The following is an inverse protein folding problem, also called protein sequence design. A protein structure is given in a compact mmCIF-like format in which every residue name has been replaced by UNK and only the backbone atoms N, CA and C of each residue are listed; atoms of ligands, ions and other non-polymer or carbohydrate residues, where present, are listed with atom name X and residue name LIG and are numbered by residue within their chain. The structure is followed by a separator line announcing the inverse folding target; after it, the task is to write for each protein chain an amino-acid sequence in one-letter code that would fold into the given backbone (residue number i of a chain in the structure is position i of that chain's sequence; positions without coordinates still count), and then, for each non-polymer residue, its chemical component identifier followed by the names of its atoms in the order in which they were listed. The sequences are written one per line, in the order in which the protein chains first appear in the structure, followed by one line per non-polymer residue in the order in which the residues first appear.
data_IF_456061695599
#
_entry.id   IF_456061695599
#
_cell.length_a   1.000
_cell.length_b   1.000
_cell.length_c   1.000
_cell.angle_alpha   90.00
_cell.angle_beta   90.00
_cell.angle_gamma   90.00
#
_symmetry.space_group_name_H-M   'P 1'
#
loop_
_entity.id
_entity.type
_entity.pdbx_description
1 polymer ?
#
# COMPACT_ATOMS: atom_id res chain seq x y z
N UNK A 1 45.26 -21.98 -51.84
CA UNK A 1 44.68 -21.15 -51.49
C UNK A 1 43.03 -21.76 -50.96
N UNK A 2 42.33 -22.54 -51.27
CA UNK A 2 40.77 -23.08 -50.89
C UNK A 2 40.87 -23.94 -49.72
N UNK A 3 42.02 -24.73 -49.13
CA UNK A 3 42.35 -25.20 -47.52
C UNK A 3 42.76 -24.07 -46.78
N UNK A 4 43.18 -23.14 -47.12
CA UNK A 4 43.58 -21.67 -45.67
C UNK A 4 42.42 -21.14 -45.62
N UNK A 5 41.26 -21.03 -46.82
CA UNK A 5 40.43 -20.50 -46.77
C UNK A 5 39.13 -21.35 -45.65
N UNK A 6 38.72 -22.51 -45.71
CA UNK A 6 38.30 -23.24 -45.59
C UNK A 6 38.93 -23.35 -43.68
N UNK A 7 40.10 -23.12 -43.51
CA UNK A 7 40.50 -23.09 -42.08
C UNK A 7 39.99 -21.84 -41.66
N UNK A 8 40.32 -20.79 -42.47
CA UNK A 8 39.58 -19.68 -41.70
C UNK A 8 38.18 -19.30 -41.34
N UNK A 9 37.63 -19.78 -42.06
CA UNK A 9 35.96 -19.95 -41.80
C UNK A 9 35.75 -20.51 -40.95
N UNK A 10 36.48 -22.10 -40.80
CA UNK A 10 36.04 -22.88 -39.64
C UNK A 10 36.60 -21.80 -38.44
N UNK A 11 37.61 -21.34 -38.34
CA UNK A 11 38.26 -20.69 -36.90
C UNK A 11 37.42 -19.76 -36.45
N UNK A 12 36.67 -18.50 -37.71
CA UNK A 12 35.37 -17.78 -37.77
C UNK A 12 34.52 -18.22 -36.53
N UNK A 13 33.61 -19.31 -37.42
CA UNK A 13 32.81 -20.36 -36.63
C UNK A 13 33.40 -20.62 -35.88
N UNK A 14 33.81 -21.06 -35.24
CA UNK A 14 34.42 -22.36 -33.97
C UNK A 14 34.73 -21.01 -33.27
N UNK A 15 35.31 -19.93 -33.30
CA UNK A 15 35.60 -18.60 -32.79
C UNK A 15 34.53 -17.90 -31.95
N UNK A 16 33.35 -17.52 -32.61
CA UNK A 16 31.83 -16.81 -32.04
C UNK A 16 31.36 -17.83 -32.02
N UNK A 17 31.28 -19.11 -32.09
CA UNK A 17 30.41 -20.01 -31.30
C UNK A 17 31.12 -20.14 -29.60
N UNK A 18 32.19 -19.99 -29.64
CA UNK A 18 33.09 -19.93 -28.37
C UNK A 18 32.25 -18.96 -27.63
N UNK A 19 32.52 -17.56 -27.88
CA UNK A 19 32.45 -16.66 -27.69
C UNK A 19 31.17 -16.11 -26.57
N UNK A 20 29.83 -17.01 -27.85
CA UNK A 20 28.36 -17.33 -27.66
C UNK A 20 28.42 -18.32 -26.42
N UNK A 21 29.46 -19.17 -26.44
CA UNK A 21 28.55 -20.27 -25.52
C UNK A 21 29.62 -19.40 -23.97
N UNK A 22 30.68 -18.74 -24.04
CA UNK A 22 31.38 -17.71 -22.78
C UNK A 22 30.38 -17.02 -22.01
N UNK A 23 29.55 -15.95 -23.45
CA UNK A 23 28.53 -14.89 -22.92
C UNK A 23 27.36 -15.88 -21.84
N UNK A 24 27.42 -17.08 -22.81
CA UNK A 24 25.69 -17.92 -22.18
C UNK A 24 26.12 -18.21 -20.49
N UNK A 25 27.42 -18.82 -20.72
CA UNK A 25 27.93 -18.97 -19.12
C UNK A 25 27.88 -18.33 -18.22
N UNK A 26 28.42 -17.12 -18.46
CA UNK A 26 28.90 -15.91 -17.82
C UNK A 26 27.20 -15.50 -17.08
N UNK A 27 26.58 -15.28 -17.98
CA UNK A 27 25.36 -14.64 -17.96
C UNK A 27 24.25 -15.84 -16.71
N UNK A 28 24.24 -17.28 -16.42
CA UNK A 28 24.06 -18.07 -16.39
C UNK A 28 24.39 -17.70 -14.87
N UNK A 29 25.86 -17.76 -14.82
CA UNK A 29 26.62 -17.48 -13.68
C UNK A 29 26.17 -16.17 -13.07
N UNK A 30 26.01 -15.12 -13.45
CA UNK A 30 25.45 -13.89 -12.97
C UNK A 30 23.73 -14.40 -12.43
N UNK A 31 23.03 -14.76 -13.02
CA UNK A 31 21.64 -14.79 -12.47
C UNK A 31 21.67 -15.82 -11.14
N UNK A 32 22.24 -16.69 -11.62
CA UNK A 32 22.80 -17.66 -9.76
C UNK A 32 22.96 -17.18 -9.12
N UNK A 33 23.95 -16.17 -9.03
CA UNK A 33 24.99 -15.50 -7.91
C UNK A 33 22.95 -14.43 -7.31
N UNK A 34 22.78 -13.51 -8.29
CA UNK A 34 21.80 -12.95 -7.88
C UNK A 34 20.43 -13.04 -7.48
N UNK A 35 20.10 -14.95 -7.95
CA UNK A 35 19.00 -15.13 -7.51
C UNK A 35 19.47 -15.98 -5.72
N UNK A 36 20.89 -16.28 -5.60
CA UNK A 36 21.31 -16.50 -4.11
C UNK A 36 21.86 -15.75 -3.10
N UNK A 37 21.99 -14.28 -3.79
CA UNK A 37 21.76 -13.30 -2.82
C UNK A 37 20.22 -12.40 -2.92
N UNK A 38 19.32 -12.32 -3.50
CA UNK A 38 18.23 -12.36 -3.65
C UNK A 38 17.31 -13.25 -2.34
N UNK A 39 17.88 -14.92 -2.52
CA UNK A 39 17.23 -16.05 -1.25
C UNK A 39 17.84 -15.57 -0.02
N UNK A 40 19.28 -15.23 0.06
CA UNK A 40 19.55 -14.81 1.48
C UNK A 40 18.88 -13.33 2.14
N UNK A 41 18.42 -12.59 1.12
CA UNK A 41 17.60 -11.64 1.65
C UNK A 41 16.06 -11.95 1.90
N UNK A 42 15.68 -12.64 1.27
CA UNK A 42 14.08 -12.97 1.06
C UNK A 42 14.23 -13.66 2.86
N UNK A 43 15.14 -14.92 3.51
CA UNK A 43 15.40 -15.22 4.69
C UNK A 43 15.26 -14.55 5.45
N UNK A 44 16.43 -13.17 5.44
CA UNK A 44 16.56 -12.10 6.64
C UNK A 44 14.79 -11.33 6.42
N UNK A 45 14.53 -11.40 5.57
CA UNK A 45 13.24 -10.85 5.70
C UNK A 45 12.48 -11.42 6.05
N UNK A 46 12.31 -12.46 6.17
CA UNK A 46 11.11 -13.85 6.34
C UNK A 46 11.62 -13.84 7.75
N UNK A 47 12.83 -13.95 8.86
CA UNK A 47 13.15 -13.81 10.19
C UNK A 47 12.41 -13.07 10.56
N UNK A 48 13.44 -11.77 9.97
CA UNK A 48 12.79 -10.62 10.82
C UNK A 48 11.05 -10.15 10.41
N UNK A 49 10.51 -10.33 9.75
CA UNK A 49 8.81 -10.49 9.89
C UNK A 49 8.38 -11.58 10.87
N UNK A 50 8.70 -12.72 11.11
CA UNK A 50 8.24 -13.66 11.89
C UNK A 50 8.36 -12.91 13.47
N UNK A 51 9.51 -12.40 13.76
CA UNK A 51 9.72 -11.86 15.31
C UNK A 51 8.91 -10.85 14.57
N UNK A 52 8.08 -9.98 13.93
CA UNK A 52 7.59 -9.06 14.14
C UNK A 52 6.43 -9.55 14.92
N UNK A 53 5.72 -10.45 13.92
CA UNK A 53 4.34 -11.17 13.99
C UNK A 53 4.05 -12.27 15.55
N UNK A 54 5.52 -12.70 15.44
CA UNK A 54 5.62 -13.18 17.09
C UNK A 54 5.40 -11.86 18.03
N UNK A 55 5.98 -11.37 18.21
CA UNK A 55 6.08 -10.09 19.14
C UNK A 55 4.35 -9.34 18.98
N UNK A 56 4.04 -8.87 18.34
CA UNK A 56 2.84 -8.60 17.97
C UNK A 56 1.61 -9.28 18.58
N UNK A 57 1.71 -10.75 18.25
CA UNK A 57 0.63 -11.51 18.47
C UNK A 57 1.00 -12.22 20.10
N UNK A 58 1.95 -12.18 20.62
CA UNK A 58 2.41 -12.37 22.27
C UNK A 58 2.20 -11.18 22.86
N UNK A 59 1.94 -9.99 22.40
CA UNK A 59 1.57 -8.74 23.57
C UNK A 59 -0.03 -8.76 23.08
N UNK A 60 -0.62 -9.01 21.96
CA UNK A 60 -2.45 -8.88 22.06
C UNK A 60 -2.80 -10.14 23.01
N UNK A 61 -1.93 -11.11 22.86
CA UNK A 61 -2.80 -12.35 23.63
C UNK A 61 -2.76 -11.79 25.25
N UNK A 62 -1.27 -11.68 26.10
CA UNK A 62 -0.63 -10.94 26.56
C UNK A 62 -1.85 -9.66 27.57
N UNK A 63 -2.11 -8.75 27.02
CA UNK A 63 -2.86 -7.62 27.00
C UNK A 63 -4.31 -8.32 26.99
N UNK A 64 -5.24 -8.85 26.18
CA UNK A 64 -6.21 -9.92 26.38
C UNK A 64 -6.34 -10.69 27.51
N UNK A 65 -5.42 -11.41 27.92
CA UNK A 65 -5.40 -12.34 29.74
C UNK A 65 -5.39 -11.45 30.67
N UNK A 66 -4.97 -10.05 30.58
CA UNK A 66 -4.78 -9.58 31.63
C UNK A 66 -6.25 -8.37 31.61
N UNK A 67 -6.82 -8.06 30.48
CA UNK A 67 -8.34 -7.95 30.50
C UNK A 67 -9.39 -8.75 31.31
N UNK A 68 -9.16 -9.86 30.75
CA UNK A 68 -10.09 -11.09 30.82
C UNK A 68 -9.96 -11.26 32.41
N UNK A 69 -8.66 -10.90 33.20
CA UNK A 69 -8.90 -11.15 34.32
C UNK A 69 -9.29 -9.73 35.16
N UNK A 70 -8.96 -8.78 34.82
CA UNK A 70 -9.41 -7.36 35.06
C UNK A 70 -10.02 -6.32 34.10
N UNK A 71 -11.19 -6.28 34.38
CA UNK A 71 -11.77 -5.15 33.07
C UNK A 71 -11.91 -4.07 33.09
N UNK A 72 -11.64 -3.54 34.45
CA UNK A 72 -11.06 -1.70 35.27
C UNK A 72 -9.82 -1.68 34.09
N UNK A 73 -8.91 -2.84 34.36
CA UNK A 73 -7.72 -2.02 33.37
C UNK A 73 -7.35 -1.64 32.33
N UNK A 74 -8.96 -1.21 31.30
CA UNK A 74 -8.69 -0.39 30.39
C UNK A 74 -8.58 0.68 30.75
N UNK A 75 -9.13 1.47 31.65
CA UNK A 75 -8.81 2.66 32.03
C UNK A 75 -7.56 3.26 32.33
N UNK A 76 -6.80 1.98 32.79
CA UNK A 76 -5.42 1.96 33.05
C UNK A 76 -4.07 1.79 31.96
N UNK A 77 -4.57 1.24 31.18
CA UNK A 77 -4.05 0.73 30.22
C UNK A 77 -2.73 2.18 29.21
N UNK A 78 -3.14 3.21 29.97
CA UNK A 78 -2.05 4.61 29.39
C UNK A 78 -0.90 4.00 30.16
N UNK A 79 -1.17 3.16 31.28
CA UNK A 79 0.10 3.16 32.27
C UNK A 79 1.00 1.58 32.23
N UNK A 80 0.61 0.97 30.76
CA UNK A 80 0.85 -0.40 30.91
C UNK A 80 1.84 -0.45 30.19
N UNK A 81 2.98 -1.27 30.15
CA UNK A 81 4.35 -1.44 30.00
C UNK A 81 4.60 -1.49 28.09
N UNK A 82 4.11 -2.53 27.82
CA UNK A 82 3.26 -2.75 26.18
C UNK A 82 3.00 -1.40 25.70
N UNK A 83 2.07 -0.84 26.13
CA UNK A 83 1.87 0.18 25.71
C UNK A 83 2.62 1.83 25.81
N UNK A 84 3.35 1.81 26.88
CA UNK A 84 4.54 2.66 27.48
C UNK A 84 6.06 2.50 26.07
N UNK A 85 6.11 1.16 25.57
CA UNK A 85 6.88 1.15 24.64
C UNK A 85 6.81 1.37 23.14
N UNK A 86 4.89 1.94 22.99
CA UNK A 86 4.98 1.86 21.67
C UNK A 86 5.58 3.19 21.47
N UNK A 87 5.49 3.12 19.93
CA UNK A 87 6.17 4.24 19.12
C UNK A 87 5.21 5.32 18.84
N UNK A 88 5.21 6.86 19.23
CA UNK A 88 4.06 7.32 18.96
C UNK A 88 3.75 7.95 17.45
N UNK A 89 4.18 7.16 16.74
CA UNK A 89 3.92 7.33 15.11
C UNK A 89 2.50 5.89 15.05
N UNK A 90 1.40 6.54 14.74
CA UNK A 90 0.94 5.52 14.66
C UNK A 90 0.43 5.13 13.58
N UNK A 91 1.03 5.21 12.35
CA UNK A 91 1.12 4.40 11.35
C UNK A 91 2.17 3.14 11.82
N UNK A 92 3.01 3.08 12.71
CA UNK A 92 4.03 2.43 12.93
C UNK A 92 2.77 0.86 13.64
N UNK A 93 1.97 1.42 14.90
CA UNK A 93 1.41 0.09 15.64
C UNK A 93 0.56 0.79 16.11
N UNK A 94 -0.87 0.59 15.76
CA UNK A 94 -1.89 1.10 16.77
C UNK A 94 -2.84 -0.28 17.56
N UNK A 95 -2.33 0.12 18.66
CA UNK A 95 -3.17 -1.19 19.74
C UNK A 95 -4.90 -0.44 19.87
N UNK A 96 -5.58 -0.88 19.21
CA UNK A 96 -7.30 -0.23 20.40
C UNK A 96 -8.03 -1.82 20.99
N UNK A 97 -8.89 -0.94 21.86
CA UNK A 97 -9.27 -1.85 22.95
C UNK A 97 -10.76 -1.98 22.57
N UNK A 98 -11.55 -2.64 22.66
CA UNK A 98 -13.05 -2.84 22.24
C UNK A 98 -13.55 -3.37 23.83
N UNK A 99 -14.73 -2.69 24.46
CA UNK A 99 -15.59 -3.33 25.46
C UNK A 99 -16.52 -3.96 24.39
N UNK A 100 -17.60 -5.28 24.24
CA UNK A 100 -18.02 -5.91 23.78
C UNK A 100 -17.58 -5.13 22.06
N UNK A 101 -17.90 -4.60 21.45
CA UNK A 101 -18.10 -3.99 20.02
C UNK A 101 -17.81 -2.59 19.83
N UNK A 102 -17.35 -2.10 21.22
CA UNK A 102 -16.98 -1.08 20.77
C UNK A 102 -16.13 -0.60 21.17
N UNK A 103 -14.92 0.15 20.49
CA UNK A 103 -14.01 1.27 20.59
C UNK A 103 -13.43 1.97 21.78
N UNK A 104 -12.91 1.76 23.11
CA UNK A 104 -13.27 2.16 23.80
C UNK A 104 -11.91 2.68 24.56
N UNK A 105 -10.44 2.40 23.90
CA UNK A 105 -9.43 2.83 24.30
C UNK A 105 -8.05 2.81 22.42
N UNK A 106 -7.30 3.33 22.70
CA UNK A 106 -6.50 3.03 21.44
C UNK A 106 -5.27 4.15 21.48
N UNK A 107 -4.13 3.38 21.32
CA UNK A 107 -3.21 3.91 21.42
C UNK A 107 -2.04 4.06 20.47
N UNK A 108 -1.03 4.40 19.80
CA UNK A 108 -0.99 6.15 20.44
C UNK A 108 -2.30 7.01 21.04
N UNK A 109 -2.80 7.56 21.04
CA UNK A 109 -4.09 8.17 20.95
C UNK A 109 -4.07 9.94 20.58
N UNK A 110 -2.84 10.03 20.31
CA UNK A 110 -2.81 11.19 19.16
C UNK A 110 -2.51 10.20 17.40
N UNK A 111 -3.59 10.79 16.73
CA UNK A 111 -3.46 10.22 15.41
C UNK A 111 -4.08 8.75 15.27
N UNK A 112 -4.73 7.88 16.47
CA UNK A 112 -5.78 7.03 16.38
C UNK A 112 -6.74 7.70 16.61
N UNK A 113 -7.04 8.54 16.64
CA UNK A 113 -8.36 9.46 16.50
C UNK A 113 -9.73 8.73 15.68
N UNK A 114 -9.50 8.43 14.23
CA UNK A 114 -9.95 7.86 13.58
C UNK A 114 -10.70 6.51 13.72
N UNK A 115 -10.09 5.98 14.91
CA UNK A 115 -10.51 4.47 15.32
C UNK A 115 -11.18 4.67 16.64
N UNK A 116 -10.83 5.14 17.53
CA UNK A 116 -11.56 5.94 18.62
C UNK A 116 -13.30 5.51 18.63
N UNK A 117 -14.22 5.19 19.60
CA UNK A 117 -15.29 5.16 18.95
C UNK A 117 -16.49 4.43 18.07
N UNK A 118 -15.17 3.62 17.54
CA UNK A 118 -15.92 2.70 16.32
C UNK A 118 -17.07 2.24 17.04
N UNK A 119 -18.29 1.97 16.94
CA UNK A 119 -19.26 0.73 17.10
C UNK A 119 -19.17 -0.16 16.17
N UNK A 120 -18.77 -1.69 16.36
CA UNK A 120 -18.67 -2.50 15.30
C UNK A 120 -20.22 -2.98 14.58
N UNK A 121 -20.87 -2.96 15.72
CA UNK A 121 -22.00 -3.16 14.54
C UNK A 121 -22.89 -3.03 13.85
N UNK A 122 -22.15 -1.42 13.64
CA UNK A 122 -22.73 -0.19 12.66
C UNK A 122 -21.59 -0.32 11.08
N UNK A 123 -20.71 -1.45 11.47
CA UNK A 123 -19.69 -1.54 10.42
C UNK A 123 -19.70 -2.82 9.91
N UNK A 124 -20.66 -3.53 9.14
CA UNK A 124 -20.56 -4.97 9.03
C UNK A 124 -19.24 -5.33 8.37
N UNK A 125 -18.30 -4.50 7.69
CA UNK A 125 -17.15 -4.92 6.90
C UNK A 125 -16.34 -5.69 7.81
N UNK A 126 -16.36 -5.24 9.42
CA UNK A 126 -15.41 -6.64 10.06
C UNK A 126 -15.94 -6.91 11.00
N UNK A 127 -17.77 -7.34 11.27
CA UNK A 127 -17.98 -8.40 11.79
C UNK A 127 -17.64 -9.67 11.35
N UNK A 128 -17.39 -9.94 10.32
CA UNK A 128 -17.11 -11.41 9.43
C UNK A 128 -15.87 -11.90 10.69
N UNK A 129 -14.55 -10.38 10.19
CA UNK A 129 -13.28 -10.71 10.94
C UNK A 129 -13.65 -10.82 12.68
N UNK A 130 -14.32 -10.11 13.11
CA UNK A 130 -14.62 -10.66 14.81
C UNK A 130 -15.29 -11.57 15.10
N UNK A 131 -16.45 -11.89 14.54
CA UNK A 131 -17.16 -13.10 14.70
C UNK A 131 -16.42 -14.80 14.43
N UNK A 132 -15.23 -14.62 13.39
CA UNK A 132 -14.05 -15.43 13.55
C UNK A 132 -13.08 -15.30 14.64
N UNK A 133 -12.68 -14.37 15.30
CA UNK A 133 -12.07 -13.96 16.16
C UNK A 133 -12.28 -15.12 17.46
N UNK A 134 -14.37 -14.07 17.71
CA UNK A 134 -15.02 -15.34 18.77
C UNK A 134 -14.72 -16.31 18.90
N UNK A 135 -15.73 -16.76 17.73
CA UNK A 135 -15.51 -18.71 17.74
C UNK A 135 -14.58 -19.18 17.31
N UNK A 136 -13.20 -18.78 17.16
CA UNK A 136 -11.71 -19.45 17.24
C UNK A 136 -11.71 -19.08 18.89
N UNK A 137 -11.78 -18.30 19.65
CA UNK A 137 -10.89 -17.64 21.09
C UNK A 137 -9.72 -17.77 20.65
N UNK A 138 -9.17 -17.23 19.70
CA UNK A 138 -7.82 -17.20 19.38
C UNK A 138 -7.29 -16.17 18.59
N UNK A 139 -6.15 -15.89 18.59
CA UNK A 139 -5.51 -14.38 17.46
C UNK A 139 -5.78 -14.96 16.31
N UNK A 140 -6.53 -13.84 15.50
CA UNK A 140 -6.93 -14.25 13.64
C UNK A 140 -6.55 -13.31 13.26
N UNK A 141 -6.09 -13.00 11.90
CA UNK A 141 -5.57 -11.89 11.14
C UNK A 141 -6.45 -11.58 10.03
N UNK A 142 -6.59 -10.62 9.80
CA UNK A 142 -6.89 -9.97 8.25
C UNK A 142 -5.71 -9.36 7.79
N UNK A 143 -5.78 -9.82 6.67
CA UNK A 143 -4.55 -9.58 6.03
C UNK A 143 -4.93 -8.96 4.58
N UNK A 144 -4.03 -7.61 4.40
CA UNK A 144 -4.49 -6.34 3.67
C UNK A 144 -6.14 -5.75 3.83
N UNK A 145 -5.67 -4.83 4.85
CA UNK A 145 -6.88 -4.37 4.94
C UNK A 145 -6.29 -2.62 4.34
N UNK A 146 -7.69 -1.62 4.38
CA UNK A 146 -6.93 -0.51 4.39
C UNK A 146 -7.25 0.58 6.05
N UNK A 147 -6.11 0.77 6.94
CA UNK A 147 -6.46 1.06 8.17
C UNK A 147 -7.44 2.58 7.98
N UNK A 148 -7.93 2.51 9.10
CA UNK A 148 -8.85 3.72 9.53
C UNK A 148 -7.88 4.87 9.60
N UNK A 149 -6.92 4.87 10.40
CA UNK A 149 -6.24 5.76 10.84
C UNK A 149 -5.18 6.27 9.57
N UNK A 150 -3.87 5.75 9.29
CA UNK A 150 -3.16 6.21 7.88
C UNK A 150 -4.01 6.48 6.41
N UNK A 151 -5.40 5.41 6.09
CA UNK A 151 -5.77 5.38 4.89
C UNK A 151 -4.73 3.95 4.18
N UNK A 152 -3.78 3.52 4.58
CA UNK A 152 -2.69 2.74 4.04
C UNK A 152 -3.21 1.35 4.04
N UNK A 153 -2.57 0.75 3.36
CA UNK A 153 -2.95 -0.87 3.13
C UNK A 153 -2.35 -1.50 4.52
N UNK A 154 -2.57 -2.29 5.58
CA UNK A 154 -2.32 -2.63 6.40
C UNK A 154 -2.45 -4.23 7.11
N UNK A 155 -2.24 -4.65 8.34
CA UNK A 155 -2.60 -5.94 8.77
C UNK A 155 -3.67 -5.43 9.96
N UNK A 156 -4.51 -6.06 10.21
CA UNK A 156 -5.35 -5.86 11.64
C UNK A 156 -4.91 -7.65 12.26
N UNK A 157 -4.32 -8.01 13.58
CA UNK A 157 -4.43 -8.73 14.44
C UNK A 157 -5.53 -8.42 15.13
N UNK A 158 -6.39 -9.79 15.66
CA UNK A 158 -7.76 -9.49 16.54
C UNK A 158 -7.55 -10.62 17.45
N UNK A 159 -7.28 -10.48 18.78
CA UNK A 159 -7.58 -11.55 19.80
C UNK A 159 -8.69 -11.12 20.78
N UNK A 160 -9.75 -12.09 20.43
CA UNK A 160 -10.70 -11.87 21.66
C UNK A 160 -10.24 -12.13 23.19
N UNK A 161 -10.83 -11.56 24.17
CA UNK A 161 -10.72 -11.83 25.53
C UNK A 161 -12.62 -11.90 26.38
N UNK A 162 -12.65 -12.90 26.88
CA UNK A 162 -13.63 -13.43 27.55
C UNK A 162 -13.55 -12.88 28.90
N UNK A 163 -14.35 -12.73 29.73
CA UNK A 163 -15.34 -12.38 31.42
C UNK A 163 -15.28 -13.37 31.70
N UNK A 164 -15.56 -14.45 32.98
CA UNK A 164 -15.71 -15.20 33.64
C UNK A 164 -17.27 -14.99 33.98
N UNK A 165 -17.89 -14.32 33.81
CA UNK A 165 -19.12 -13.69 34.24
C UNK A 165 -19.74 -13.89 32.90
N UNK A 166 -19.60 -13.09 32.18
CA UNK A 166 -20.57 -13.25 30.84
C UNK A 166 -20.26 -13.46 29.80
N UNK A 167 -19.11 -14.12 29.86
CA UNK A 167 -18.75 -14.47 28.03
C UNK A 167 -18.07 -13.44 27.41
N UNK A 168 -18.47 -13.27 26.00
CA UNK A 168 -17.12 -12.32 25.27
C UNK A 168 -17.47 -10.79 25.93
N UNK A 169 -16.27 -10.24 26.45
CA UNK A 169 -16.19 -8.72 26.78
C UNK A 169 -15.45 -8.04 25.68
N UNK A 170 -14.85 -8.17 24.85
CA UNK A 170 -14.07 -7.21 24.09
C UNK A 170 -13.08 -8.16 22.90
N UNK A 171 -12.13 -7.19 22.63
CA UNK A 171 -10.80 -7.58 21.70
C UNK A 171 -9.65 -6.40 22.05
N UNK A 172 -8.86 -7.01 21.60
CA UNK A 172 -7.59 -6.23 21.99
C UNK A 172 -7.31 -6.47 20.30
N UNK A 173 -7.37 -4.89 19.45
CA UNK A 173 -7.08 -5.21 17.88
C UNK A 173 -5.19 -4.36 17.83
N UNK A 174 -4.67 -5.13 17.12
CA UNK A 174 -3.25 -4.94 16.58
C UNK A 174 -3.29 -4.27 15.13
N UNK A 175 -2.99 -3.36 14.96
CA UNK A 175 -3.25 -2.72 13.26
C UNK A 175 -1.90 -2.10 13.08
N UNK A 176 -1.08 -2.01 11.86
CA UNK A 176 0.15 -2.13 11.65
C UNK A 176 -0.10 -2.02 10.10
N UNK A 177 1.01 -0.97 9.48
CA UNK A 177 1.45 -0.26 8.16
C UNK A 177 2.48 -1.57 7.48
N UNK A 178 1.59 -2.29 6.49
CA UNK A 178 2.25 -3.47 5.59
C UNK A 178 3.37 -2.58 5.40
N UNK A 179 3.86 -1.18 4.71
CA UNK A 179 4.62 -0.53 3.97
C UNK A 179 5.83 -0.48 5.96
N UNK A 180 5.64 -0.42 6.60
CA UNK A 180 6.57 -0.08 7.35
C UNK A 180 7.01 -1.20 8.29
N UNK A 181 6.30 -2.04 8.19
CA UNK A 181 6.52 -3.55 8.60
C UNK A 181 7.80 -3.91 7.82
N UNK A 182 7.78 -4.14 6.17
CA UNK A 182 8.59 -4.37 5.34
C UNK A 182 9.82 -3.44 5.32
N UNK A 183 9.30 -2.27 5.45
CA UNK A 183 11.11 -1.90 5.80
C UNK A 183 11.39 -1.99 6.92
N UNK A 184 11.15 -2.26 8.32
CA UNK A 184 11.98 -2.82 9.37
C UNK A 184 12.36 -4.03 9.24
N UNK A 185 11.53 -5.00 8.51
CA UNK A 185 12.41 -6.51 7.99
C UNK A 185 13.79 -6.10 7.10
N UNK A 186 13.49 -5.20 6.48
CA UNK A 186 14.74 -5.05 5.48
C UNK A 186 14.45 -5.08 4.04
N UNK A 187 13.18 -4.78 3.42
CA UNK A 187 12.54 -4.58 2.39
C UNK A 187 12.67 -2.81 2.00
N UNK A 188 12.78 -2.36 1.52
CA UNK A 188 13.39 -0.92 1.16
C UNK A 188 12.63 -0.75 -0.69
N UNK A 189 11.76 -0.98 -1.49
CA UNK A 189 11.44 -0.99 -2.56
C UNK A 189 12.28 -0.16 -3.44
N UNK A 190 12.72 0.92 -3.08
CA UNK A 190 13.83 1.83 -4.14
C UNK A 190 15.11 1.01 -3.81
N UNK A 191 15.52 0.28 -2.76
CA UNK A 191 16.95 -0.01 -2.70
C UNK A 191 16.83 -1.18 -3.05
N UNK A 192 15.91 -2.30 -3.05
CA UNK A 192 16.26 -3.44 -3.39
C UNK A 192 16.19 -4.13 -4.74
N UNK A 193 16.96 -4.77 -5.28
CA UNK A 193 17.49 -4.82 -6.58
C UNK A 193 16.34 -5.92 -6.86
N UNK A 194 15.30 -5.91 -6.22
CA UNK A 194 13.96 -6.80 -6.56
C UNK A 194 12.66 -6.50 -6.18
N UNK A 195 11.84 -6.88 -7.20
CA UNK A 195 10.33 -6.85 -7.07
C UNK A 195 9.82 -7.83 -5.56
N UNK A 196 9.04 -7.66 -4.76
CA UNK A 196 8.64 -8.77 -3.81
C UNK A 196 7.25 -8.85 -4.13
N UNK A 197 6.78 -9.84 -4.14
CA UNK A 197 5.34 -10.72 -3.79
C UNK A 197 4.85 -11.21 -2.52
N UNK A 198 4.00 -11.46 -1.79
CA UNK A 198 3.42 -11.46 -0.61
C UNK A 198 2.21 -12.27 -0.72
N UNK A 199 1.75 -13.51 -1.03
CA UNK A 199 0.60 -14.27 -0.94
C UNK A 199 -0.06 -14.83 0.65
N UNK A 200 -0.90 -14.68 0.75
CA UNK A 200 -1.92 -15.08 2.23
C UNK A 200 -2.27 -16.33 1.75
N UNK A 201 -1.53 -17.18 2.58
CA UNK A 201 -2.34 -18.57 2.57
C UNK A 201 -3.14 -19.10 3.92
N UNK A 202 -4.15 -19.22 3.83
CA UNK A 202 -5.20 -19.37 4.85
C UNK A 202 -5.92 -21.06 4.78
N UNK A 203 -6.75 -21.57 5.86
CA UNK A 203 -7.63 -22.76 5.14
C UNK A 203 -9.04 -21.78 4.82
N UNK A 204 -9.06 -20.59 5.01
CA UNK A 204 -10.46 -19.97 4.76
C UNK A 204 -10.58 -19.47 3.05
N UNK A 205 -9.28 -18.98 2.98
CA UNK A 205 -8.48 -17.87 1.87
C UNK A 205 -7.33 -18.28 1.23
N UNK A 206 -6.90 -19.21 -0.01
CA UNK A 206 -6.28 -19.97 -0.48
C UNK A 206 -5.24 -18.34 -1.81
N UNK A 207 -3.82 -17.56 -1.72
CA UNK A 207 -3.53 -16.78 -2.70
C UNK A 207 -4.19 -15.79 -2.87
N UNK A 208 -4.61 -14.75 -1.55
CA UNK A 208 -4.33 -13.44 -1.21
C UNK A 208 -3.60 -12.50 -1.72
N UNK A 209 -3.27 -11.88 -2.73
CA UNK A 209 -2.33 -11.22 -3.19
C UNK A 209 -2.40 -9.88 -1.71
N UNK A 210 -1.59 -10.10 -1.07
CA UNK A 210 -1.35 -8.68 -0.45
C UNK A 210 -0.38 -7.69 -0.85
N UNK A 211 0.66 -8.11 -1.27
CA UNK A 211 1.43 -7.45 -2.25
C UNK A 211 2.24 -7.59 -3.25
N UNK A 212 2.07 -7.10 -4.50
CA UNK A 212 2.57 -7.48 -5.61
C UNK A 212 1.57 -7.86 -6.75
N UNK A 213 1.99 -8.05 -7.81
CA UNK A 213 0.55 -8.66 -9.20
C UNK A 213 1.12 -10.04 -9.22
N UNK A 214 0.58 -11.15 -8.90
CA UNK A 214 1.13 -12.64 -9.31
C UNK A 214 1.06 -13.02 -10.35
N UNK A 215 0.94 -12.42 -11.68
CA UNK A 215 0.77 -12.31 -12.77
C UNK A 215 2.38 -12.04 -13.43
N UNK A 216 3.20 -11.38 -12.58
CA UNK A 216 4.66 -10.84 -12.38
C UNK A 216 5.28 -12.07 -12.40
N UNK A 217 4.89 -12.86 -11.51
CA UNK A 217 5.72 -13.79 -10.45
C UNK A 217 5.66 -15.11 -10.89
N UNK A 218 4.59 -15.34 -12.29
CA UNK A 218 4.37 -17.11 -12.70
C UNK A 218 5.61 -17.92 -12.52
N UNK A 219 6.68 -17.10 -12.83
CA UNK A 219 8.26 -18.04 -13.28
C UNK A 219 8.84 -17.79 -12.07
N UNK A 220 8.51 -17.43 -11.03
CA UNK A 220 9.97 -17.07 -9.88
C UNK A 220 9.24 -18.32 -8.82
N UNK A 221 10.82 -18.86 -8.71
CA UNK A 221 10.29 -19.91 -7.47
C UNK A 221 9.87 -19.53 -6.36
N UNK A 222 9.08 -20.76 -5.48
CA UNK A 222 8.71 -20.53 -4.60
C UNK A 222 10.02 -19.51 -3.59
N UNK A 223 9.49 -19.11 -2.45
CA UNK A 223 10.31 -18.48 -1.49
C UNK A 223 9.72 -19.15 0.03
N UNK A 224 10.31 -18.32 0.69
CA UNK A 224 10.59 -18.98 2.40
C UNK A 224 8.95 -18.35 2.72
N UNK A 225 8.28 -18.92 3.54
CA UNK A 225 6.98 -18.79 4.75
C UNK A 225 6.88 -18.02 5.54
N UNK A 226 6.58 -17.09 6.06
CA UNK A 226 6.29 -16.54 7.38
C UNK A 226 4.94 -17.32 7.90
N UNK A 227 5.11 -18.03 9.31
CA UNK A 227 3.62 -18.13 9.98
C UNK A 227 2.79 -17.27 10.25
N UNK A 228 1.60 -17.34 9.90
CA UNK A 228 0.44 -16.31 10.37
C UNK A 228 -0.37 -17.15 11.45
N UNK A 229 -1.51 -16.08 12.07
CA UNK A 229 -2.26 -16.80 13.16
C UNK A 229 -3.48 -17.61 11.79
N UNK A 230 -4.44 -18.59 12.56
CA UNK A 230 -5.39 -19.16 11.82
C UNK A 230 -4.90 -20.52 10.73
N UNK A 231 -3.61 -20.77 11.18
CA UNK A 231 -2.34 -22.03 11.04
C UNK A 231 -2.44 -21.39 9.40
N UNK A 232 -1.98 -20.30 8.94
CA UNK A 232 -2.00 -19.37 7.98
C UNK A 232 -0.70 -19.45 7.65
N UNK A 233 -0.02 -18.56 6.80
CA UNK A 233 1.67 -18.48 6.03
C UNK A 233 1.39 -17.52 4.73
N UNK A 234 1.96 -16.63 5.05
CA UNK A 234 2.59 -15.35 4.50
C UNK A 234 3.91 -16.14 3.33
N UNK A 235 3.59 -16.57 1.77
CA UNK A 235 4.88 -16.64 1.08
C UNK A 235 5.51 -15.81 0.42
N UNK A 236 6.64 -15.68 0.51
CA UNK A 236 7.40 -14.14 0.57
C UNK A 236 8.12 -14.87 -1.30
N UNK A 237 7.72 -14.19 -2.45
CA UNK A 237 8.23 -14.27 -3.73
C UNK A 237 9.08 -13.12 -4.46
N UNK A 238 10.17 -13.45 -4.73
CA UNK A 238 11.12 -12.34 -5.23
C UNK A 238 11.45 -12.60 -6.93
N UNK A 239 11.05 -11.48 -7.51
CA UNK A 239 11.48 -11.20 -9.01
C UNK A 239 12.70 -10.25 -8.85
N UNK A 240 13.97 -10.39 -9.49
CA UNK A 240 15.00 -9.66 -9.74
C UNK A 240 14.08 -8.67 -10.43
N UNK A 241 14.73 -7.08 -10.16
CA UNK A 241 14.21 -6.26 -11.47
C UNK A 241 15.07 -6.49 -12.63
N UNK A 242 14.51 -6.21 -13.63
CA UNK A 242 15.64 -6.43 -14.95
C UNK A 242 16.31 -6.01 -15.25
N UNK A 243 17.25 -6.58 -14.36
CA UNK A 243 19.30 -6.07 -14.50
C UNK A 243 19.14 -7.13 -15.67
N UNK A 244 19.08 -6.33 -17.49
CA UNK A 244 19.76 -6.54 -18.52
C UNK A 244 21.05 -6.18 -17.91
N UNK A 245 22.20 -7.84 -17.92
CA UNK A 245 22.92 -8.40 -17.89
C UNK A 245 23.86 -7.28 -18.23
N UNK A 246 24.95 -6.75 -17.60
CA UNK A 246 25.20 -5.20 -17.86
C UNK A 246 25.45 -5.61 -19.41
N UNK A 247 24.84 -4.71 -19.72
CA UNK A 247 25.54 -4.67 -21.31
C UNK A 247 26.99 -4.35 -21.87
N UNK A 248 27.82 -3.26 -20.81
CA UNK A 248 29.12 -3.33 -20.45
C UNK A 248 29.60 -4.80 -20.54
N UNK A 249 29.40 -5.65 -19.71
CA UNK A 249 29.98 -6.83 -19.54
C UNK A 249 30.03 -7.88 -20.41
N UNK A 250 28.66 -7.59 -21.16
CA UNK A 250 28.03 -8.69 -21.88
C UNK A 250 29.23 -8.43 -23.84
N UNK A 251 29.25 -6.79 -23.35
CA UNK A 251 30.08 -6.54 -25.13
C UNK A 251 31.67 -5.65 -24.69
N UNK A 252 31.92 -6.12 -23.23
CA UNK A 252 33.64 -6.93 -23.15
C UNK A 252 33.53 -8.00 -23.66
N UNK A 253 33.09 -9.00 -22.80
CA UNK A 253 33.26 -10.36 -23.51
C UNK A 253 33.06 -10.32 -25.16
N UNK A 254 32.50 -9.22 -25.91
CA UNK A 254 32.07 -9.52 -27.23
C UNK A 254 33.45 -9.00 -28.24
N UNK A 255 33.75 -7.80 -27.41
CA UNK A 255 34.78 -6.99 -27.54
C UNK A 255 36.29 -7.68 -28.16
N UNK A 256 36.09 -7.80 -26.29
CA UNK A 256 38.00 -9.27 -26.43
C UNK A 256 37.76 -10.42 -26.72
N UNK A 257 36.66 -10.93 -26.96
CA UNK A 257 36.61 -12.56 -28.10
C UNK A 257 36.62 -11.89 -29.33
N UNK A 258 35.90 -11.06 -29.79
CA UNK A 258 36.13 -10.48 -31.10
C UNK A 258 37.63 -9.62 -31.27
N UNK A 259 38.29 -8.98 -30.89
CA UNK A 259 39.52 -8.64 -31.11
C UNK A 259 40.38 -9.87 -31.21
N UNK A 260 40.50 -10.88 -30.37
CA UNK A 260 41.10 -11.92 -30.00
C UNK A 260 40.95 -12.66 -31.90
N UNK A 261 39.97 -12.86 -31.56
CA UNK A 261 39.30 -13.47 -32.74
C UNK A 261 40.18 -12.93 -34.40
N UNK A 262 39.88 -11.60 -34.16
CA UNK A 262 39.99 -10.90 -35.68
C UNK A 262 41.78 -10.69 -35.43
N UNK A 263 42.65 -11.01 -34.04
CA UNK A 263 44.24 -11.02 -34.39
C UNK A 263 44.87 -12.30 -34.68
N UNK A 264 44.05 -13.59 -34.54
CA UNK A 264 44.18 -14.63 -34.71
C UNK A 264 43.64 -15.14 -36.51
N UNK A 265 42.66 -14.17 -36.85
CA UNK A 265 42.24 -14.48 -38.21
C UNK A 265 43.68 -13.88 -39.19
N UNK A 266 44.20 -12.07 -38.41
CA UNK A 266 45.05 -11.35 -39.01
C UNK A 266 46.28 -12.15 -39.04
N UNK A 267 46.92 -12.88 -38.22
CA UNK A 267 47.55 -13.74 -38.11
C UNK A 267 47.94 -14.64 -39.09
N UNK A 268 47.05 -15.62 -39.24
CA UNK A 268 46.71 -16.80 -40.14
C UNK A 268 46.69 -16.13 -41.61
N UNK A 269 45.78 -15.17 -41.78
CA UNK A 269 46.15 -14.32 -42.81
C UNK A 269 47.38 -13.56 -43.79
N UNK A 270 48.16 -13.41 -42.75
CA UNK A 270 49.69 -13.45 -42.93
C UNK A 270 50.44 -13.68 -42.83
N UNK A 271 50.38 -15.32 -42.46
CA UNK A 271 51.15 -16.30 -42.45
C UNK A 271 50.74 -17.24 -43.49
N UNK A 272 49.64 -16.90 -44.49
CA UNK A 272 49.27 -17.61 -45.59
C UNK A 272 49.69 -16.69 -46.97
N UNK A 273 50.56 -15.51 -46.58
CA UNK A 273 50.92 -14.47 -47.70
C UNK A 273 49.61 -13.98 -48.59
N UNK A 274 48.82 -13.67 -48.20
CA UNK A 274 47.30 -13.24 -48.54
C UNK A 274 47.22 -11.27 -48.35
N UNK A 275 48.09 -10.78 -47.44
CA UNK A 275 47.77 -9.73 -47.32
C UNK A 275 49.52 -9.10 -48.16
N UNK A 276 50.09 -10.05 -48.24
CA UNK A 276 51.37 -9.60 -49.47
C UNK A 276 51.04 -9.11 -50.58
N UNK A 277 49.77 -9.57 -51.05
CA UNK A 277 49.32 -9.02 -52.73
C UNK A 277 48.17 -7.96 -52.49
N UNK A 278 48.11 -7.20 -51.78
CA UNK A 278 47.42 -5.84 -51.72
C UNK A 278 48.34 -4.67 -51.86
N UNK A 279 49.93 -4.82 -51.70
CA UNK A 279 50.02 -3.59 -52.54
C UNK A 279 50.82 -3.94 -54.11
N UNK A 280 50.72 -4.86 -54.92
CA UNK A 280 50.96 -4.96 -56.11
C UNK A 280 49.26 -4.95 -56.80
N UNK A 281 48.90 -3.93 -58.12
CA UNK A 281 48.20 -3.56 -58.32
C UNK A 281 48.48 -3.91 -59.67
N UNK A 282 47.43 -4.94 -60.65
CA UNK A 282 47.01 -4.34 -61.95
C UNK A 282 46.67 -5.64 -62.57
N UNK A 283 45.57 -5.22 -63.18
CA UNK A 283 44.62 -6.42 -63.55
C UNK A 283 44.25 -7.42 -63.06
N UNK A 284 42.70 -7.77 -63.11
CA UNK A 284 42.08 -9.04 -61.86
C UNK A 284 41.20 -8.78 -61.11
N UNK A 285 40.00 -7.81 -60.92
CA UNK A 285 39.09 -7.50 -59.94
C UNK A 285 38.16 -8.84 -60.70
N UNK A 286 38.23 -10.11 -59.92
CA UNK A 286 37.00 -10.74 -59.87
C UNK A 286 36.76 -12.02 -59.01
N UNK A 287 37.65 -12.00 -58.21
CA UNK A 287 37.70 -13.28 -57.26
C UNK A 287 38.05 -12.50 -55.69
N UNK A 288 38.72 -11.13 -55.77
CA UNK A 288 38.90 -11.04 -54.41
C UNK A 288 38.39 -10.05 -53.77
N UNK A 289 37.64 -8.98 -54.50
CA UNK A 289 36.34 -8.29 -54.43
C UNK A 289 35.31 -9.40 -53.80
N UNK A 290 35.10 -10.12 -54.48
CA UNK A 290 34.15 -11.19 -54.41
C UNK A 290 34.04 -11.72 -52.52
N UNK A 291 35.36 -11.98 -52.42
CA UNK A 291 35.43 -12.72 -50.74
C UNK A 291 35.57 -11.64 -49.87
N UNK A 292 35.67 -10.21 -49.90
CA UNK A 292 35.75 -10.05 -49.04
C UNK A 292 34.48 -9.55 -49.01
N UNK A 293 33.17 -8.89 -50.06
CA UNK A 293 31.98 -8.74 -50.06
C UNK A 293 31.27 -10.07 -49.41
N UNK A 294 31.62 -11.23 -49.33
CA UNK A 294 31.20 -12.92 -49.20
C UNK A 294 31.78 -12.72 -47.50
N UNK A 295 32.07 -12.19 -46.73
CA UNK A 295 32.53 -11.81 -45.38
C UNK A 295 31.57 -10.50 -45.14
N UNK A 296 31.52 -9.67 -45.14
CA UNK A 296 30.61 -8.63 -45.22
C UNK A 296 29.45 -9.06 -45.08
N UNK A 297 28.77 -9.31 -45.91
CA UNK A 297 27.46 -9.40 -46.58
C UNK A 297 26.06 -9.98 -45.55
N UNK A 298 27.20 -11.27 -44.76
CA UNK A 298 26.28 -11.81 -43.73
C UNK A 298 26.09 -11.09 -42.86
N UNK A 299 26.89 -9.71 -42.01
CA UNK A 299 27.20 -9.61 -40.74
C UNK A 299 26.43 -8.34 -41.04
N UNK A 300 25.70 -7.94 -42.19
CA UNK A 300 25.45 -6.74 -42.27
C UNK A 300 23.27 -7.41 -41.91
N UNK A 301 23.43 -8.44 -42.71
CA UNK A 301 22.07 -9.31 -42.96
C UNK A 301 21.66 -9.36 -41.26
N UNK A 302 22.83 -9.46 -41.01
CA UNK A 302 22.68 -10.23 -38.74
C UNK A 302 22.21 -9.12 -38.11
N UNK A 303 22.58 -7.30 -38.27
CA UNK A 303 22.70 -6.63 -37.82
C UNK A 303 20.96 -5.83 -37.96
N UNK A 304 20.91 -6.03 -39.64
CA UNK A 304 19.44 -5.65 -39.74
C UNK A 304 18.12 -6.34 -39.00
N UNK A 305 18.40 -7.86 -39.12
CA UNK A 305 17.53 -8.49 -38.34
C UNK A 305 17.54 -7.96 -37.09
N UNK A 306 18.33 -7.83 -36.41
CA UNK A 306 18.25 -7.81 -34.42
C UNK A 306 17.91 -6.28 -34.28
N UNK A 307 17.80 -5.29 -35.39
CA UNK A 307 17.33 -3.80 -35.30
C UNK A 307 15.61 -3.80 -35.30
N UNK A 308 15.03 -4.68 -36.32
CA UNK A 308 14.05 -5.07 -36.74
C UNK A 308 13.04 -5.35 -35.18
N UNK A 309 13.26 -6.23 -35.23
CA UNK A 309 12.62 -7.64 -34.09
C UNK A 309 12.86 -6.48 -33.05
N UNK A 310 14.20 -5.44 -32.32
CA UNK A 310 13.84 -4.73 -31.72
C UNK A 310 12.96 -3.62 -31.70
N UNK A 311 12.78 -2.90 -32.72
CA UNK A 311 11.50 -1.94 -32.79
C UNK A 311 9.98 -2.85 -32.75
N UNK A 312 9.93 -3.60 -33.24
CA UNK A 312 8.19 -4.30 -33.58
C UNK A 312 7.99 -4.78 -31.95
N UNK A 313 8.75 -4.93 -30.53
CA UNK A 313 8.59 -5.05 -29.54
C UNK A 313 7.56 -4.04 -28.68
N UNK A 314 8.54 -2.80 -28.90
CA UNK A 314 8.32 -1.11 -28.01
C UNK A 314 6.88 -0.81 -28.62
N UNK A 315 6.17 -1.31 -29.68
CA UNK A 315 4.71 -1.07 -30.04
C UNK A 315 4.01 -1.14 -29.26
N UNK A 316 4.31 -2.59 -29.32
CA UNK A 316 3.11 -3.50 -28.37
C UNK A 316 2.92 -2.99 -26.86
N UNK A 317 3.78 -2.43 -25.96
CA UNK A 317 3.58 -2.09 -25.12
C UNK A 317 2.94 -0.48 -24.86
N UNK A 318 3.11 0.47 -25.31
CA UNK A 318 2.28 1.26 -25.49
C UNK A 318 0.79 1.66 -25.27
N UNK A 319 0.39 0.98 -26.65
CA UNK A 319 -1.20 0.67 -26.99
C UNK A 319 -1.50 0.40 -25.62
N UNK A 320 -1.32 -0.94 -24.32
CA UNK A 320 -2.62 -1.01 -23.56
C UNK A 320 -2.11 -0.37 -22.69
N UNK A 321 -0.91 0.65 -22.45
CA UNK A 321 -1.31 1.68 -21.19
C UNK A 321 -2.65 2.68 -21.11
N UNK A 322 -2.90 3.07 -22.64
CA UNK A 322 -3.51 4.49 -22.59
C UNK A 322 -4.74 3.93 -22.55
N UNK A 323 -5.45 2.49 -22.85
CA UNK A 323 -6.65 1.83 -22.40
C UNK A 323 -7.47 2.10 -21.67
N UNK A 324 -6.72 1.36 -20.55
CA UNK A 324 -6.99 1.18 -18.79
C UNK A 324 -6.83 2.83 -18.18
N UNK A 325 -6.22 3.82 -18.58
CA UNK A 325 -6.37 4.75 -17.97
C UNK A 325 -8.12 5.42 -18.17
N UNK A 326 -8.22 5.86 -19.48
CA UNK A 326 -9.79 6.22 -19.45
C UNK A 326 -11.24 6.07 -18.72
N UNK A 327 -10.99 4.49 -18.57
CA UNK A 327 -12.12 4.45 -18.65
C UNK A 327 -12.30 4.16 -17.14
N UNK A 328 -11.71 4.28 -15.86
CA UNK A 328 -11.75 4.70 -14.56
C UNK A 328 -12.56 5.42 -14.12
N UNK A 329 -11.91 6.76 -15.53
CA UNK A 329 -12.46 8.44 -14.60
C UNK A 329 -13.65 8.85 -15.06
N UNK A 330 -14.28 7.87 -15.93
CA UNK A 330 -15.56 8.52 -16.22
C UNK A 330 -16.55 8.02 -15.07
N UNK A 331 -16.16 6.78 -14.36
CA UNK A 331 -17.40 6.24 -13.31
C UNK A 331 -16.94 7.07 -12.17
N UNK A 332 -15.84 7.04 -11.92
CA UNK A 332 -15.80 8.29 -10.29
C UNK A 332 -16.39 9.50 -10.43
N UNK A 333 -16.97 10.37 -11.62
CA UNK A 333 -17.06 11.26 -11.71
C UNK A 333 -19.07 11.70 -11.69
N UNK A 334 -19.37 10.48 -12.23
CA UNK A 334 -21.03 10.38 -12.40
C UNK A 334 -21.08 10.50 -10.36
N UNK A 335 -20.85 9.35 -9.55
CA UNK A 335 -21.42 9.01 -8.15
C UNK A 335 -21.10 10.75 -7.54
N UNK A 336 -20.52 11.30 -7.71
CA UNK A 336 -19.73 12.38 -7.20
C UNK A 336 -21.13 13.74 -7.30
N UNK A 337 -21.43 13.73 -8.43
CA UNK A 337 -22.52 14.39 -8.70
C UNK A 337 -23.45 14.65 -8.28
N UNK A 338 -24.17 13.19 -7.79
CA UNK A 338 -25.38 12.96 -7.39
C UNK A 338 -25.26 12.94 -6.15
N UNK A 339 -24.16 13.17 -5.26
CA UNK A 339 -24.09 12.81 -3.98
C UNK A 339 -24.67 14.45 -3.73
N UNK A 340 -23.98 15.60 -4.34
CA UNK A 340 -23.81 16.81 -3.80
C UNK A 340 -25.26 17.31 -3.96
N UNK A 341 -26.71 16.69 -4.59
CA UNK A 341 -27.64 17.05 -4.02
C UNK A 341 -28.79 16.67 -3.19
N UNK A 342 -28.59 16.02 -2.41
CA UNK A 342 -28.92 15.23 -1.44
C UNK A 342 -28.64 16.63 -0.04
N UNK A 343 -27.37 16.91 -0.01
CA UNK A 343 -27.51 17.49 0.95
C UNK A 343 -28.32 18.83 1.62
N UNK A 344 -28.99 19.38 0.77
CA UNK A 344 -29.98 21.22 0.74
C UNK A 344 -31.33 20.37 1.79
N UNK A 345 -31.62 18.19 1.03
CA UNK A 345 -32.95 18.12 1.80
C UNK A 345 -32.62 17.97 2.92
N UNK A 346 -31.92 17.29 3.43
CA UNK A 346 -31.06 17.37 5.08
C UNK A 346 -31.03 18.83 5.85
N UNK A 347 -30.85 19.85 5.40
CA UNK A 347 -30.57 21.07 6.28
C UNK A 347 -32.56 21.91 5.83
N UNK A 348 -33.36 21.44 5.20
CA UNK A 348 -34.74 21.66 4.95
C UNK A 348 -35.17 20.40 6.04
N UNK A 349 -34.49 19.17 6.24
CA UNK A 349 -35.50 18.63 7.55
C UNK A 349 -35.32 18.98 8.79
N UNK A 350 -34.14 19.23 9.22
CA UNK A 350 -33.28 19.96 10.57
C UNK A 350 -34.34 21.07 11.06
N UNK A 351 -34.21 22.40 9.81
CA UNK A 351 -34.83 23.10 10.18
C UNK A 351 -37.00 23.23 10.53
N UNK A 352 -37.12 21.85 9.87
CA UNK A 352 -38.61 21.60 10.35
C UNK A 352 -38.52 21.22 11.85
N UNK A 353 -37.53 20.41 12.00
CA UNK A 353 -37.51 19.44 13.44
C UNK A 353 -37.21 20.65 14.63
N UNK A 354 -36.18 22.24 13.75
CA UNK A 354 -36.46 22.89 15.13
C UNK A 354 -37.76 24.20 15.25
N UNK A 355 -39.01 23.87 13.98
CA UNK A 355 -39.75 25.03 13.91
C UNK A 355 -40.93 23.95 14.90
N UNK A 356 -40.55 22.74 14.83
CA UNK A 356 -41.75 21.85 15.57
C UNK A 356 -40.82 21.28 16.98
N UNK A 357 -39.84 22.54 17.27
CA UNK A 357 -39.64 22.07 19.05
C UNK A 357 -38.89 21.06 19.23
N UNK A 358 -38.85 19.59 18.25
CA UNK A 358 -37.95 18.53 18.37
C UNK A 358 -36.29 18.91 18.68
N UNK A 359 -35.63 20.05 18.03
CA UNK A 359 -34.40 20.54 18.37
C UNK A 359 -34.57 21.89 19.22
N UNK A 360 -33.88 21.60 20.05
CA UNK A 360 -33.79 23.21 20.86
C UNK A 360 -32.55 23.81 21.24
N UNK A 361 -32.16 24.65 21.52
CA UNK A 361 -30.56 24.74 22.01
C UNK A 361 -31.06 25.14 23.58
N UNK A 362 -32.37 24.92 24.16
CA UNK A 362 -32.25 24.83 25.60
C UNK A 362 -32.04 23.44 26.10
N UNK A 363 -31.80 22.33 25.18
CA UNK A 363 -31.69 20.96 25.52
C UNK A 363 -30.80 20.17 24.87
N UNK A 364 -29.25 20.88 24.61
CA UNK A 364 -28.53 20.62 23.40
C UNK A 364 -28.43 19.29 23.39
N UNK A 365 -27.67 18.67 24.78
CA UNK A 365 -27.66 16.95 24.83
C UNK A 365 -28.63 16.41 23.51
N UNK A 366 -29.89 16.62 23.88
CA UNK A 366 -30.78 15.79 22.99
C UNK A 366 -30.85 16.64 21.50
N UNK A 367 -30.76 17.95 21.13
CA UNK A 367 -30.73 17.85 19.83
C UNK A 367 -28.89 17.56 19.17
N UNK A 368 -28.20 17.71 20.10
CA UNK A 368 -27.02 16.71 19.13
C UNK A 368 -27.28 16.05 19.34
N UNK A 369 -27.47 14.84 19.53
CA UNK A 369 -27.89 13.23 19.67
C UNK A 369 -28.88 13.11 18.34
N UNK A 370 -29.97 14.28 18.02
CA UNK A 370 -30.77 13.94 16.85
C UNK A 370 -29.69 14.90 15.65
N UNK A 371 -29.25 15.27 15.68
CA UNK A 371 -27.97 15.98 14.68
C UNK A 371 -26.99 15.16 14.27
N UNK A 372 -26.57 13.66 15.26
CA UNK A 372 -25.71 12.76 15.12
C UNK A 372 -26.29 11.92 14.47
N UNK A 373 -27.73 11.77 14.65
CA UNK A 373 -28.47 10.58 14.02
C UNK A 373 -28.29 10.36 12.67
N UNK A 374 -28.69 12.08 11.95
CA UNK A 374 -29.17 12.57 11.00
C UNK A 374 -27.42 12.06 10.18
N UNK A 375 -26.41 12.49 10.78
CA UNK A 375 -24.94 12.06 10.14
C UNK A 375 -24.64 10.45 9.90
N UNK A 376 -25.44 9.93 10.92
CA UNK A 376 -24.94 8.56 10.65
C UNK A 376 -25.75 7.49 9.72
N UNK A 377 -27.05 8.32 8.96
CA UNK A 377 -28.16 7.53 8.06
C UNK A 377 -27.51 8.38 6.66
N UNK A 378 -26.88 9.85 7.01
CA UNK A 378 -26.79 10.18 5.37
C UNK A 378 -25.17 10.05 5.42
N UNK A 379 -24.27 9.44 4.87
CA UNK A 379 -22.86 9.14 4.90
C UNK A 379 -22.03 10.13 3.86
N UNK A 380 -22.84 10.80 3.23
CA UNK A 380 -21.99 11.87 2.24
C UNK A 380 -22.76 13.74 3.03
N UNK A 381 -23.29 13.40 4.43
CA UNK A 381 -23.27 14.84 5.27
C UNK A 381 -22.17 14.62 6.37
N UNK A 382 -21.16 15.63 6.04
CA UNK A 382 -20.04 15.95 6.50
C UNK A 382 -20.30 16.87 8.11
N UNK A 383 -21.25 17.73 8.07
CA UNK A 383 -21.53 18.11 9.45
C UNK A 383 -23.13 18.85 9.14
N UNK A 384 -23.54 18.82 10.59
CA UNK A 384 -24.74 19.57 11.09
C UNK A 384 -24.66 20.35 12.08
N UNK A 385 -24.65 21.54 12.15
CA UNK A 385 -24.46 22.45 13.34
C UNK A 385 -25.53 23.86 13.40
N UNK A 386 -25.30 23.81 14.77
CA UNK A 386 -26.18 25.32 14.73
C UNK A 386 -25.30 26.01 16.21
N UNK A 387 -25.63 27.45 15.95
CA UNK A 387 -25.81 28.56 17.18
C UNK A 387 -26.64 29.31 17.03
N UNK A 388 -26.52 29.72 18.38
CA UNK A 388 -27.73 30.55 18.88
C UNK A 388 -26.87 31.92 18.79
N UNK A 389 -27.91 33.03 19.21
CA UNK A 389 -27.98 34.60 19.48
C UNK A 389 -26.56 35.08 20.82
N UNK A 390 -26.49 33.85 21.29
CA UNK A 390 -25.46 33.60 22.65
C UNK A 390 -24.31 33.73 22.20
N UNK A 391 -23.77 33.22 20.85
CA UNK A 391 -22.64 33.10 20.45
C UNK A 391 -21.63 31.47 20.24
N UNK A 392 -22.81 30.55 20.49
CA UNK A 392 -22.52 29.09 21.40
C UNK A 392 -22.32 28.68 20.00
N UNK A 393 -22.19 27.49 19.96
CA UNK A 393 -22.03 26.41 18.40
C UNK A 393 -22.06 24.92 19.32
N UNK A 394 -22.93 24.24 18.40
CA UNK A 394 -22.89 22.80 18.48
C UNK A 394 -23.02 22.23 17.25
N UNK A 395 -22.54 20.83 16.96
CA UNK A 395 -22.24 20.24 15.94
C UNK A 395 -22.33 19.17 16.00
N UNK A 396 -22.76 18.66 15.43
CA UNK A 396 -22.56 16.83 15.09
C UNK A 396 -21.63 16.59 13.36
N UNK A 397 -20.43 15.99 12.88
CA UNK A 397 -19.66 16.05 12.10
C UNK A 397 -19.08 14.61 12.16
N UNK A 398 -18.45 14.41 11.10
CA UNK A 398 -17.22 14.00 10.52
C UNK A 398 -16.00 14.02 9.64
N UNK A 399 -15.02 13.75 9.62
CA UNK A 399 -13.97 14.44 8.81
C UNK A 399 -14.61 14.56 7.50
N UNK A 400 -14.07 15.42 6.73
CA UNK A 400 -15.00 15.36 5.41
C UNK A 400 -13.72 14.97 4.27
N UNK A 401 -12.77 14.79 4.82
CA UNK A 401 -11.86 13.47 4.03
C UNK A 401 -10.93 13.20 4.77
N UNK A 402 -10.00 11.87 4.37
CA UNK A 402 -9.32 11.10 4.89
C UNK A 402 -10.57 9.31 5.05
N UNK A 403 -9.97 8.58 5.72
CA UNK A 403 -10.42 6.96 5.98
C UNK A 403 -11.44 7.37 7.17
N UNK A 404 -10.94 8.07 7.93
CA UNK A 404 -12.14 8.44 9.01
C UNK A 404 -13.28 8.90 8.49
N UNK A 405 -14.65 7.72 8.84
CA UNK A 405 -15.66 8.09 8.92
C UNK A 405 -16.73 8.82 10.20
N UNK A 406 -15.87 8.22 11.01
CA UNK A 406 -16.56 7.99 12.73
C UNK A 406 -17.28 9.99 12.88
N UNK A 407 -18.47 9.74 13.25
CA UNK A 407 -19.34 10.61 13.98
C UNK A 407 -18.79 11.40 14.89
N UNK A 408 -18.80 12.55 15.22
CA UNK A 408 -18.24 13.39 16.51
C UNK A 408 -18.92 14.30 16.75
N UNK A 409 -19.09 14.90 18.01
CA UNK A 409 -19.61 15.90 18.61
C UNK A 409 -18.73 16.77 18.67
N UNK A 410 -18.96 18.00 18.42
CA UNK A 410 -18.47 19.20 18.87
C UNK A 410 -18.96 20.44 19.21
N UNK A 411 -18.23 21.19 20.11
CA UNK A 411 -19.05 22.71 20.63
C UNK A 411 -18.27 23.51 21.21
N UNK A 412 -18.33 24.99 21.22
CA UNK A 412 -17.90 25.94 21.98
C UNK A 412 -19.06 26.61 22.76
N UNK A 413 -19.11 26.77 23.92
CA UNK A 413 -20.17 26.76 24.81
C UNK A 413 -19.60 28.22 25.68
N UNK A 414 -20.68 28.94 26.37
CA UNK A 414 -20.25 29.92 27.61
C UNK A 414 -19.48 28.67 28.44
N UNK A 415 -19.50 27.62 28.84
CA UNK A 415 -19.52 26.99 29.78
C UNK A 415 -18.06 26.32 29.54
N UNK A 416 -17.83 25.80 27.98
CA UNK A 416 -16.13 25.36 27.71
C UNK A 416 -15.63 26.58 27.89
N UNK A 417 -15.78 27.77 28.18
CA UNK A 417 -14.97 29.04 27.82
C UNK A 417 -15.29 29.85 26.42
N UNK A 418 -15.81 28.70 25.53
CA UNK A 418 -15.80 29.12 24.13
C UNK A 418 -15.01 28.53 23.47
N UNK A 419 -13.87 28.00 24.27
CA UNK A 419 -12.70 26.84 23.78
C UNK A 419 -13.76 25.99 22.75
N UNK A 420 -13.28 25.60 21.84
CA UNK A 420 -13.75 24.12 20.49
C UNK A 420 -13.59 22.85 21.34
N UNK A 421 -14.46 22.56 21.84
CA UNK A 421 -14.39 20.64 22.07
C UNK A 421 -14.38 20.02 20.99
N UNK A 422 -13.85 19.18 20.96
CA UNK A 422 -14.34 17.89 19.99
C UNK A 422 -14.68 16.27 20.74
N UNK A 423 -15.42 15.90 20.68
CA UNK A 423 -15.68 14.25 21.58
C UNK A 423 -16.13 13.59 20.72
N UNK A 424 -15.59 12.65 20.92
CA UNK A 424 -15.96 11.28 20.42
C UNK A 424 -17.54 10.48 20.62
N UNK A 425 -17.91 10.04 20.17
CA UNK A 425 -19.50 9.56 20.60
C UNK A 425 -19.55 8.52 21.39
N UNK A 426 -19.76 8.32 22.75
CA UNK A 426 -19.79 7.60 23.75
C UNK A 426 -21.62 6.56 23.52
N UNK A 427 -21.92 5.46 23.95
CA UNK A 427 -23.25 4.96 23.92
C UNK A 427 -24.31 5.84 24.46
N UNK A 428 -25.46 5.42 23.62
CA UNK A 428 -26.40 6.45 23.60
C UNK A 428 -26.47 7.22 22.91
N UNK A 429 -25.33 7.79 21.83
CA UNK A 429 -25.04 9.63 21.15
C UNK A 429 -24.73 10.32 21.87
N UNK A 430 -24.53 9.50 23.08
CA UNK A 430 -23.57 11.23 24.13
C UNK A 430 -22.15 11.87 24.26
N UNK A 431 -21.56 12.39 24.37
CA UNK A 431 -20.45 12.94 24.62
C UNK A 431 -19.24 11.97 25.01
N UNK A 432 -18.26 11.55 24.82
CA UNK A 432 -17.15 10.86 25.53
C UNK A 432 -16.85 12.15 26.76
N UNK A 433 -16.41 11.58 27.91
CA UNK A 433 -15.53 12.44 28.79
C UNK A 433 -14.11 12.79 28.06
N UNK A 434 -12.99 12.30 27.75
CA UNK A 434 -12.17 12.60 26.72
C UNK A 434 -12.85 13.08 25.47
N UNK A 435 -11.95 14.37 25.45
CA UNK A 435 -12.25 15.48 24.14
C UNK A 435 -10.57 16.08 23.48
N UNK A 436 -10.85 16.13 22.52
CA UNK A 436 -9.71 17.12 21.86
C UNK A 436 -9.90 18.40 21.72
N UNK A 437 -8.94 19.61 22.27
CA UNK A 437 -8.96 20.82 22.29
C UNK A 437 -8.95 21.64 20.53
N UNK A 438 -10.23 22.18 19.82
CA UNK A 438 -10.02 23.12 18.77
C UNK A 438 -9.33 24.31 18.89
N UNK A 439 -10.17 25.27 18.65
CA UNK A 439 -9.80 26.81 18.54
C UNK A 439 -9.54 26.94 19.71
N UNK A 440 -9.01 27.84 20.75
CA UNK A 440 -8.94 28.35 21.87
C UNK A 440 -10.04 29.12 22.29
N UNK A 441 -10.51 29.81 21.09
CA UNK A 441 -11.78 30.55 21.18
C UNK A 441 -12.65 30.67 19.90
N UNK A 442 -14.03 30.61 19.91
CA UNK A 442 -14.57 30.22 19.09
C UNK A 442 -16.23 31.00 19.46
N UNK A 443 -16.20 32.34 18.41
CA UNK A 443 -18.11 32.74 18.91
C UNK A 443 -18.58 32.50 17.08
N UNK A 444 -19.51 31.98 17.08
CA UNK A 444 -20.26 31.56 15.76
C UNK A 444 -20.67 32.34 15.33
N UNK A 445 -21.26 33.88 15.75
CA UNK A 445 -21.18 35.02 15.36
C UNK A 445 -20.75 35.83 14.75
N UNK A 446 -18.77 35.54 14.64
CA UNK A 446 -18.09 36.43 13.91
C UNK A 446 -18.09 34.99 12.96
N UNK A 447 -18.87 33.89 12.44
CA UNK A 447 -18.85 33.25 11.11
C UNK A 447 -19.23 33.43 9.96
N UNK A 448 -18.90 33.37 8.95
CA UNK A 448 -19.26 34.27 7.47
C UNK A 448 -21.32 33.55 7.40
N UNK A 449 -21.54 32.12 7.38
CA UNK A 449 -22.53 31.67 7.39
C UNK A 449 -23.84 32.35 8.39
N UNK A 450 -22.82 32.60 9.67
CA UNK A 450 -24.21 33.46 11.02
C UNK A 450 -24.29 34.41 10.59
N UNK A 451 -23.26 35.28 9.95
CA UNK A 451 -23.18 36.63 9.35
C UNK A 451 -24.60 36.57 8.23
N UNK A 452 -24.28 35.66 7.15
CA UNK A 452 -25.06 35.86 6.22
C UNK A 452 -26.76 35.02 6.54
N UNK A 453 -26.75 34.52 7.23
CA UNK A 453 -28.31 34.10 7.64
C UNK A 453 -28.85 34.72 8.60
N UNK A 454 -28.35 35.80 9.42
CA UNK A 454 -29.30 37.06 9.74
C UNK A 454 -29.21 38.01 8.63
N UNK A 455 -28.32 38.35 7.85
CA UNK A 455 -28.67 39.49 6.91
C UNK A 455 -30.15 38.69 5.65
N UNK A 456 -30.09 37.58 5.34
CA UNK A 456 -31.11 37.70 4.36
C UNK A 456 -32.34 36.36 4.63
N UNK A 457 -32.20 36.07 6.04
CA UNK A 457 -33.75 34.96 6.67
C UNK A 457 -34.04 34.03 5.64
N UNK A 458 -33.10 33.55 5.69
CA UNK A 458 -33.44 31.75 4.50
C UNK A 458 -32.39 31.34 4.57
N UNK A 459 -33.03 29.52 3.88
CA UNK A 459 -31.77 28.86 3.26
C UNK A 459 -31.29 28.76 2.27
N UNK A 460 -29.38 29.18 2.18
CA UNK A 460 -28.68 29.67 1.19
C UNK A 460 -27.05 29.34 1.18
N UNK A 461 -26.55 28.66 0.34
CA UNK A 461 -24.96 28.80 0.01
C UNK A 461 -24.56 29.80 0.63
N UNK A 462 -23.42 29.69 1.41
CA UNK A 462 -22.34 30.29 1.70
C UNK A 462 -21.25 30.11 1.19
N UNK A 463 -20.28 31.31 0.94
CA UNK A 463 -18.63 31.27 0.07
C UNK A 463 -18.19 30.33 1.55
N UNK A 464 -17.01 29.29 0.73
CA UNK A 464 -16.02 28.57 1.18
C UNK A 464 -15.55 29.54 2.56
N UNK A 465 -15.04 29.43 3.89
CA UNK A 465 -14.32 30.07 4.43
C UNK A 465 -13.24 29.51 5.44
#
# INVERSE_FOLDING_TARGET
MIKALLRITLLLLLGTGLILLVEHFDAQRQARLQSEQIALQLDEIQGNLQQQFDQLVSNSEQLAGELAATPDLLHLLHWHPIIQSLSDDPAELTLSFTREYKIEAAFPVVGSEAVMGIDYFLSPEFMTSIRRAIASRGTIIDSKVTLRQTNRQGIILRTPYFSLKDGYAGLVNSAADLQIMLRKAGWVPEEAGFDLLIEAHSPQQTGLDILGDPERFRRSPEGPRVSVPENGYWELRAQPHDSAYSTARSDFIRLSGAALLALLIFYRLYKSGILAGIRSNRHGMALRTSVVLMVILPIVLLVGAVAWLSYSATQQAAERLMQQQASELAWQLRARIEAFFDVPRQAAFAVELFRNGVISPAKPEHMLSILLSQLRVQPQLTFLSMANTQGEYYAASRPPAGSDRNVRLQFATQETGRAMQVHWVGEGNQPSEQFVKGNPYFDARHTTWYQQAIKQDGMRWYPVY
#
